data_IF_957931755165
#
_entry.id   IF_957931755165
#
_cell.length_a   1.000
_cell.length_b   1.000
_cell.length_c   1.000
_cell.angle_alpha   90.00
_cell.angle_beta   90.00
_cell.angle_gamma   90.00
#
_symmetry.space_group_name_H-M   'P 1'
#
loop_
_entity.id
_entity.type
_entity.pdbx_description
1 polymer ?
#
# COMPACT_ATOMS: atom_id res chain seq x y z
N UNK A 1 12.92 -29.06 5.05
CA UNK A 1 12.32 -28.05 4.54
C UNK A 1 12.20 -26.51 5.10
N UNK A 2 12.80 -25.62 4.82
CA UNK A 2 12.58 -24.61 5.24
C UNK A 2 11.48 -23.75 5.08
N UNK A 3 10.52 -23.62 5.03
CA UNK A 3 9.22 -22.87 4.89
C UNK A 3 10.09 -21.53 4.59
N UNK A 4 10.07 -20.96 2.96
CA UNK A 4 10.70 -19.64 2.93
C UNK A 4 9.73 -18.52 3.30
N UNK A 5 10.08 -17.96 4.75
CA UNK A 5 10.06 -16.56 5.02
C UNK A 5 9.54 -15.57 4.24
N UNK A 6 8.04 -15.61 3.92
CA UNK A 6 7.46 -14.28 2.92
C UNK A 6 7.72 -12.65 4.37
N UNK A 7 9.03 -12.58 4.69
CA UNK A 7 9.05 -11.36 4.77
C UNK A 7 9.62 -10.67 4.17
N UNK A 8 8.84 -9.81 3.49
CA UNK A 8 9.02 -8.51 3.10
C UNK A 8 9.01 -7.71 4.28
N UNK A 9 9.56 -7.61 5.04
CA UNK A 9 9.67 -6.31 6.05
C UNK A 9 10.08 -5.01 4.96
N UNK A 10 9.25 -3.96 4.50
CA UNK A 10 9.11 -2.73 4.12
C UNK A 10 8.85 -2.04 5.49
N UNK A 11 10.40 -1.97 6.12
CA UNK A 11 10.08 -1.55 7.32
C UNK A 11 10.44 0.42 6.75
N UNK A 12 9.45 0.89 6.91
CA UNK A 12 9.36 2.29 6.85
C UNK A 12 9.27 2.88 8.21
N UNK A 13 9.54 2.21 9.30
CA UNK A 13 9.46 2.63 10.55
C UNK A 13 11.07 1.68 11.73
N UNK A 14 11.09 2.47 12.42
CA UNK A 14 11.98 1.79 13.78
C UNK A 14 11.01 1.02 14.65
N UNK A 15 11.67 0.22 15.46
CA UNK A 15 10.62 -0.56 16.18
C UNK A 15 9.79 0.14 17.17
N UNK A 16 8.39 0.51 16.97
CA UNK A 16 7.85 1.07 17.81
C UNK A 16 6.95 2.45 17.56
N UNK A 17 7.07 2.57 16.27
CA UNK A 17 6.31 3.29 14.96
C UNK A 17 4.88 3.18 15.29
N UNK A 18 3.44 3.49 15.92
CA UNK A 18 1.72 3.44 15.70
C UNK A 18 1.93 4.14 13.84
N UNK A 19 0.66 3.51 12.80
CA UNK A 19 0.69 4.33 12.07
C UNK A 19 -0.85 5.21 12.76
N UNK A 20 -0.68 6.23 13.05
CA UNK A 20 -1.95 7.41 13.08
C UNK A 20 -2.57 8.39 12.26
N UNK A 21 -3.87 7.92 12.34
CA UNK A 21 -4.75 8.94 10.74
C UNK A 21 -3.91 10.27 11.29
N UNK A 22 -3.96 10.68 10.17
CA UNK A 22 -3.38 12.33 9.88
C UNK A 22 -4.77 13.03 9.69
N UNK A 23 -4.59 14.25 10.90
CA UNK A 23 -6.00 14.94 10.59
C UNK A 23 -5.52 15.71 9.81
N UNK A 24 -4.76 16.38 8.94
CA UNK A 24 -4.04 16.99 8.16
C UNK A 24 -4.12 16.39 6.89
N UNK A 25 -3.41 17.27 5.47
CA UNK A 25 -2.78 17.04 4.87
C UNK A 25 -1.24 16.90 5.11
N UNK A 26 -0.48 15.50 4.52
CA UNK A 26 0.73 15.04 4.62
C UNK A 26 1.58 15.47 3.80
N UNK A 27 2.85 16.32 3.85
CA UNK A 27 3.96 16.99 3.06
C UNK A 27 4.77 15.77 3.01
N UNK A 28 5.01 15.24 1.55
CA UNK A 28 6.09 14.43 1.20
C UNK A 28 7.29 15.16 0.82
N UNK A 29 8.45 15.35 1.66
CA UNK A 29 9.60 16.09 1.24
C UNK A 29 9.88 15.15 -0.32
N UNK A 30 10.77 16.54 -0.22
CA UNK A 30 11.47 16.60 -1.91
C UNK A 30 12.46 15.37 -2.08
N UNK A 31 12.58 13.84 -2.82
CA UNK A 31 13.23 12.94 -2.75
C UNK A 31 12.99 12.14 -1.41
N UNK A 32 11.47 11.71 -1.36
CA UNK A 32 11.30 10.79 -0.50
C UNK A 32 10.48 9.91 -1.24
N UNK A 33 9.80 8.58 -0.60
CA UNK A 33 9.17 7.89 -1.11
C UNK A 33 8.19 7.85 -0.08
N UNK A 34 7.01 7.73 -0.88
CA UNK A 34 5.68 7.38 -0.43
C UNK A 34 5.17 5.65 -0.26
N UNK A 35 4.84 5.50 1.21
CA UNK A 35 4.15 3.96 0.45
C UNK A 35 2.87 4.46 1.49
N UNK A 36 1.79 3.27 0.76
CA UNK A 36 0.59 3.85 0.71
C UNK A 36 0.08 1.81 1.41
N UNK A 37 -0.25 1.55 2.71
CA UNK A 37 -0.94 0.87 3.64
C UNK A 37 -2.56 1.35 3.43
N UNK A 38 -3.30 0.45 2.47
CA UNK A 38 -5.10 0.54 3.20
C UNK A 38 -5.00 -0.78 3.66
N UNK A 39 -5.53 -0.69 5.46
CA UNK A 39 -6.59 -1.44 5.87
C UNK A 39 -7.70 -1.33 5.89
N UNK A 40 -8.23 -3.02 5.63
CA UNK A 40 -9.68 -3.00 5.45
C UNK A 40 -10.11 -2.41 4.23
N UNK A 41 -10.24 -2.20 3.03
CA UNK A 41 -10.48 -2.02 2.28
C UNK A 41 -12.00 -2.05 1.77
N UNK A 42 -13.11 -1.03 1.49
CA UNK A 42 -14.53 -1.50 1.71
C UNK A 42 -14.90 -2.28 0.26
N UNK A 43 -14.35 -1.81 -0.62
CA UNK A 43 -14.57 -1.85 -2.31
C UNK A 43 -13.68 -3.04 -2.55
N UNK A 44 -13.05 -4.07 -1.79
CA UNK A 44 -12.04 -5.14 -2.16
C UNK A 44 -11.99 -5.82 -1.10
N UNK A 45 -13.21 -7.12 -1.53
CA UNK A 45 -13.17 -8.10 -0.62
C UNK A 45 -12.38 -9.80 -1.27
N UNK A 46 -12.63 -10.53 0.20
CA UNK A 46 -11.98 -11.73 -0.29
C UNK A 46 -12.62 -12.89 -1.59
N UNK A 47 -13.38 -12.67 -1.69
CA UNK A 47 -14.20 -12.71 -3.44
C UNK A 47 -13.75 -12.44 -4.64
N UNK A 48 -12.86 -11.18 -4.61
CA UNK A 48 -12.19 -10.45 -5.63
C UNK A 48 -10.59 -11.22 -5.91
N UNK A 49 -10.24 -11.58 -5.30
CA UNK A 49 -9.35 -12.41 -4.96
C UNK A 49 -8.95 -13.36 -6.76
N UNK A 50 -7.96 -13.04 -7.93
CA UNK A 50 -7.62 -13.22 -8.84
C UNK A 50 -8.22 -11.79 -9.87
N UNK A 51 -9.35 -11.16 -9.34
CA UNK A 51 -9.87 -10.00 -10.46
C UNK A 51 -8.38 -8.83 -10.51
N UNK A 52 -8.40 -8.18 -11.10
CA UNK A 52 -8.10 -6.88 -11.35
C UNK A 52 -8.22 -5.62 -10.87
N UNK A 53 -7.64 -4.81 -10.11
CA UNK A 53 -7.87 -3.35 -9.62
C UNK A 53 -7.07 -2.74 -10.10
N UNK A 54 -7.54 -1.79 -10.39
CA UNK A 54 -7.04 -0.16 -11.04
C UNK A 54 -6.57 0.76 -9.68
N UNK A 55 -5.27 1.30 -9.49
CA UNK A 55 -4.84 2.63 -8.51
C UNK A 55 -4.44 3.40 -9.62
N UNK A 56 -5.14 4.86 -9.53
CA UNK A 56 -4.82 5.93 -10.08
C UNK A 56 -4.13 7.09 -8.79
N UNK A 57 -2.90 7.20 -9.10
CA UNK A 57 -2.51 8.79 -8.23
C UNK A 57 -2.43 9.73 -9.10
N UNK A 58 -3.43 11.02 -8.66
CA UNK A 58 -2.88 12.20 -9.11
C UNK A 58 -2.10 13.21 -8.95
N UNK A 59 -0.71 14.03 -9.09
CA UNK A 59 -0.35 15.11 -8.88
C UNK A 59 -0.88 16.13 -9.02
N UNK A 60 0.08 17.33 -8.76
CA UNK A 60 -0.75 18.62 -9.62
C UNK A 60 -0.10 19.18 -10.52
N UNK A 61 1.06 17.89 -11.49
CA UNK A 61 1.53 17.70 -12.77
C UNK A 61 1.40 16.27 -13.79
N UNK A 62 0.58 15.98 -12.95
CA UNK A 62 0.70 14.11 -13.91
C UNK A 62 -0.33 13.13 -13.00
N UNK A 63 -0.59 12.33 -13.75
CA UNK A 63 -1.71 11.03 -13.24
C UNK A 63 -0.81 10.06 -13.73
N UNK A 64 -1.30 9.38 -12.64
CA UNK A 64 -0.25 7.81 -12.68
C UNK A 64 -1.35 6.47 -12.89
N UNK A 65 -1.40 5.74 -13.59
CA UNK A 65 -1.88 4.40 -13.27
C UNK A 65 -0.95 3.17 -13.65
N UNK A 66 -1.70 1.86 -12.55
CA UNK A 66 -1.31 0.72 -12.68
C UNK A 66 -2.74 -0.02 -12.27
N UNK A 67 -2.29 -1.03 -13.00
CA UNK A 67 -3.15 -2.41 -12.44
C UNK A 67 -2.42 -3.36 -11.52
N UNK A 68 -3.14 -4.20 -10.73
CA UNK A 68 -2.63 -5.25 -10.26
C UNK A 68 -3.21 -6.47 -9.56
N UNK A 69 -3.56 -7.25 -9.65
CA UNK A 69 -4.46 -8.33 -9.48
C UNK A 69 -4.74 -8.46 -7.84
N UNK A 70 -5.67 -8.76 -7.05
CA UNK A 70 -5.91 -8.73 -6.02
C UNK A 70 -5.40 -10.13 -5.45
N UNK A 71 -4.12 -10.32 -5.03
CA UNK A 71 -4.03 -11.55 -4.26
C UNK A 71 -4.32 -12.02 -2.67
N UNK A 72 -4.52 -13.36 -2.63
CA UNK A 72 -4.59 -13.20 -0.96
C UNK A 72 -3.14 -13.58 -0.18
N UNK A 73 -3.19 -13.22 1.23
CA UNK A 73 -1.79 -13.49 1.76
C UNK A 73 -1.84 -15.18 1.68
N UNK A 74 -0.89 -15.50 1.79
CA UNK A 74 -1.07 -16.93 1.98
C UNK A 74 0.03 -17.35 3.68
#
# INVERSE_FOLDING_TARGET
MTTTQWKQIFGYLSDGETFEKASNDLTLKSSWTMVLYIEDPDSIASNDVGRTVGITVFTANAQYYVEANVEAAQ
#
